data_IF_481833658440
#
_entry.id   IF_481833658440
#
_cell.length_a   1.000
_cell.length_b   1.000
_cell.length_c   1.000
_cell.angle_alpha   90.00
_cell.angle_beta   90.00
_cell.angle_gamma   90.00
#
_symmetry.space_group_name_H-M   'P 1'
#
loop_
_entity.id
_entity.type
_entity.pdbx_description
1 polymer ?
#
# COMPACT_ATOMS: atom_id res chain seq x y z
N UNK A 1 -76.54 -15.51 -28.65
CA UNK A 1 -76.20 -14.26 -29.41
C UNK A 1 -74.59 -14.70 -29.17
N UNK A 2 -74.28 -15.11 -30.49
CA UNK A 2 -73.64 -14.59 -31.78
C UNK A 2 -72.36 -13.99 -31.40
N UNK A 3 -71.30 -14.09 -31.94
CA UNK A 3 -70.71 -14.47 -32.81
C UNK A 3 -69.21 -15.69 -33.33
N UNK A 4 -69.32 -16.32 -34.04
CA UNK A 4 -68.83 -16.46 -35.53
C UNK A 4 -66.71 -16.41 -35.21
N UNK A 5 -66.46 -17.74 -35.67
CA UNK A 5 -65.04 -17.31 -36.75
C UNK A 5 -63.85 -18.67 -36.74
N UNK A 6 -63.39 -19.31 -37.09
CA UNK A 6 -63.64 -20.00 -38.55
C UNK A 6 -62.25 -19.83 -38.65
N UNK A 7 -61.10 -20.84 -39.58
CA UNK A 7 -59.52 -20.73 -40.01
C UNK A 7 -59.05 -21.84 -38.91
N UNK A 8 -58.51 -22.65 -39.33
CA UNK A 8 -57.91 -23.22 -40.56
C UNK A 8 -56.30 -22.64 -40.63
N UNK A 9 -55.41 -23.40 -40.63
CA UNK A 9 -54.17 -24.39 -41.00
C UNK A 9 -53.26 -23.47 -40.98
N UNK A 10 -52.33 -24.25 -40.98
CA UNK A 10 -50.47 -23.80 -41.48
C UNK A 10 -49.39 -23.28 -40.52
N UNK A 11 -48.49 -24.10 -40.41
CA UNK A 11 -47.20 -22.80 -39.82
C UNK A 11 -46.25 -24.06 -39.33
N UNK A 12 -45.37 -24.93 -40.20
CA UNK A 12 -44.28 -25.12 -40.11
C UNK A 12 -43.15 -24.22 -40.24
N UNK A 13 -42.12 -24.26 -38.30
CA UNK A 13 -40.88 -23.64 -39.17
C UNK A 13 -39.96 -24.18 -38.17
N UNK A 14 -38.52 -24.05 -38.82
CA UNK A 14 -37.36 -24.77 -38.15
C UNK A 14 -37.06 -24.22 -37.00
N UNK A 15 -36.43 -25.27 -36.12
CA UNK A 15 -35.85 -25.19 -35.21
C UNK A 15 -34.32 -24.23 -35.37
N UNK A 16 -34.25 -23.12 -34.76
CA UNK A 16 -33.23 -21.97 -34.74
C UNK A 16 -31.88 -22.59 -33.87
N UNK A 17 -30.55 -22.57 -34.14
CA UNK A 17 -29.97 -23.32 -32.88
C UNK A 17 -29.19 -21.84 -32.40
N UNK A 18 -29.21 -21.63 -30.70
CA UNK A 18 -28.50 -20.64 -30.55
C UNK A 18 -26.90 -20.51 -30.87
N UNK A 19 -26.82 -19.43 -31.78
CA UNK A 19 -25.50 -19.03 -31.72
C UNK A 19 -24.48 -19.04 -30.20
N UNK A 20 -23.56 -19.47 -29.65
CA UNK A 20 -22.93 -19.06 -28.91
C UNK A 20 -22.20 -17.93 -29.31
N UNK A 21 -22.10 -17.26 -28.74
CA UNK A 21 -21.60 -15.86 -28.30
C UNK A 21 -20.49 -16.06 -27.79
N UNK A 22 -19.24 -16.11 -28.06
CA UNK A 22 -18.27 -16.14 -27.06
C UNK A 22 -17.81 -15.01 -26.10
N UNK A 23 -17.88 -14.66 -25.10
CA UNK A 23 -17.61 -14.32 -24.00
C UNK A 23 -16.12 -14.48 -24.20
N UNK A 24 -15.40 -13.41 -24.80
CA UNK A 24 -14.08 -13.25 -24.10
C UNK A 24 -13.88 -12.86 -22.97
N UNK A 25 -13.58 -13.25 -21.82
CA UNK A 25 -13.37 -12.35 -20.36
C UNK A 25 -12.24 -11.90 -20.44
N UNK A 26 -11.25 -10.89 -21.17
CA UNK A 26 -10.32 -10.39 -20.81
C UNK A 26 -10.60 -9.87 -19.48
N UNK A 27 -9.83 -10.94 -18.97
CA UNK A 27 -9.52 -10.26 -17.40
C UNK A 27 -8.50 -9.28 -17.14
N UNK A 28 -8.35 -7.65 -17.39
CA UNK A 28 -8.07 -6.82 -17.72
C UNK A 28 -6.98 -7.01 -16.12
N UNK A 29 -5.47 -6.97 -16.26
CA UNK A 29 -5.16 -6.99 -14.55
C UNK A 29 -5.52 -5.68 -13.37
N UNK A 30 -6.56 -6.49 -12.68
CA UNK A 30 -7.11 -5.20 -12.17
C UNK A 30 -5.65 -4.51 -11.05
N UNK A 31 -5.68 -3.14 -11.35
CA UNK A 31 -4.84 -2.30 -10.54
C UNK A 31 -5.71 -2.36 -9.28
N UNK A 32 -4.88 -2.65 -8.14
CA UNK A 32 -5.20 -2.99 -6.68
C UNK A 32 -5.75 -1.47 -6.67
N UNK A 33 -7.02 -1.63 -6.39
CA UNK A 33 -7.86 -0.38 -5.60
C UNK A 33 -7.52 0.17 -4.77
N UNK A 34 -6.51 1.18 -4.61
CA UNK A 34 -6.09 1.90 -3.20
C UNK A 34 -7.26 1.94 -2.30
N UNK A 35 -8.37 1.62 -2.32
CA UNK A 35 -9.50 1.43 -0.81
C UNK A 35 -9.68 -0.10 -0.90
N UNK A 36 -8.98 -1.35 -1.56
CA UNK A 36 -9.44 -2.04 -1.22
C UNK A 36 -11.10 -2.97 -2.14
N UNK A 37 -11.41 -1.95 -2.85
CA UNK A 37 -13.28 -2.32 -3.14
C UNK A 37 -14.33 -1.46 -1.91
N UNK A 38 -13.47 -0.47 -1.70
CA UNK A 38 -13.72 0.24 -0.10
C UNK A 38 -14.00 -0.63 1.18
N UNK A 39 -12.66 -1.62 0.99
CA UNK A 39 -12.91 -2.31 2.23
C UNK A 39 -11.81 -1.47 3.53
N UNK A 40 -10.71 -0.69 2.57
CA UNK A 40 -9.87 -0.21 3.72
C UNK A 40 -10.31 0.79 4.59
N UNK A 41 -10.05 1.13 5.62
CA UNK A 41 -10.17 1.60 6.82
C UNK A 41 -9.47 2.79 6.29
N UNK A 42 -8.59 3.02 5.95
CA UNK A 42 -7.45 4.16 5.48
C UNK A 42 -7.08 3.73 3.81
N UNK A 43 -7.28 4.65 2.95
CA UNK A 43 -7.22 4.40 1.46
C UNK A 43 -5.14 3.80 1.79
N UNK A 44 -5.00 3.55 0.36
CA UNK A 44 -3.53 3.32 0.55
C UNK A 44 -3.06 4.64 -0.03
N UNK A 45 -1.80 4.83 -0.30
CA UNK A 45 -0.83 5.75 -1.57
C UNK A 45 -0.12 5.50 -1.88
N UNK A 46 -0.13 4.98 -3.23
CA UNK A 46 0.31 3.67 -4.17
C UNK A 46 0.29 4.82 -5.29
N UNK A 47 1.81 4.86 -6.32
CA UNK A 47 1.48 5.11 -7.25
C UNK A 47 2.77 4.48 -7.91
N UNK A 48 3.13 4.65 -9.63
CA UNK A 48 4.69 3.68 -10.16
C UNK A 48 5.63 5.11 -9.77
N UNK A 49 6.68 4.53 -9.96
CA UNK A 49 8.01 5.31 -10.02
C UNK A 49 7.82 6.38 -8.58
N UNK A 50 7.50 5.37 -7.49
CA UNK A 50 7.93 6.06 -6.06
C UNK A 50 9.10 5.72 -5.46
N UNK A 51 9.77 6.59 -4.76
CA UNK A 51 11.38 6.14 -4.46
C UNK A 51 10.93 5.12 -3.16
N UNK A 52 10.02 5.64 -2.42
CA UNK A 52 9.71 5.27 -1.16
C UNK A 52 8.30 4.50 -0.68
N UNK A 53 8.19 3.71 -0.28
CA UNK A 53 6.87 3.15 0.24
C UNK A 53 6.72 3.07 1.83
N UNK A 54 6.53 3.82 2.85
CA UNK A 54 6.73 3.26 3.93
C UNK A 54 5.24 2.32 4.64
N UNK A 55 5.63 1.51 5.15
CA UNK A 55 4.61 0.68 5.66
C UNK A 55 4.35 0.18 7.06
N UNK A 56 2.97 0.46 7.77
CA UNK A 56 2.89 0.31 8.87
C UNK A 56 2.16 -1.00 9.24
N UNK A 57 2.24 -1.23 10.33
CA UNK A 57 1.41 -2.51 10.84
C UNK A 57 -0.30 -2.46 10.85
N UNK A 58 -0.99 -1.68 11.49
CA UNK A 58 -2.16 -1.50 10.99
C UNK A 58 -2.76 0.26 11.62
N UNK A 59 -3.62 0.90 10.94
CA UNK A 59 -3.97 2.30 11.14
C UNK A 59 -4.75 2.10 12.80
N UNK A 60 -3.95 2.86 13.46
CA UNK A 60 -4.20 2.83 15.17
C UNK A 60 -5.98 2.99 15.15
N UNK A 61 -6.81 3.21 16.34
CA UNK A 61 -8.34 3.83 16.04
C UNK A 61 -8.25 5.05 15.98
N UNK A 62 -7.52 6.29 16.30
CA UNK A 62 -7.43 7.41 15.64
C UNK A 62 -7.21 7.38 14.53
N UNK A 63 -6.13 7.17 13.68
CA UNK A 63 -6.12 6.76 12.44
C UNK A 63 -7.39 6.65 11.69
N UNK A 64 -7.81 5.41 12.01
CA UNK A 64 -9.15 4.88 11.02
C UNK A 64 -10.14 5.81 11.11
N UNK A 65 -10.61 6.18 12.38
CA UNK A 65 -11.73 7.34 12.14
C UNK A 65 -10.92 8.74 11.91
N UNK A 66 -10.44 9.25 11.77
CA UNK A 66 -9.44 10.56 11.08
C UNK A 66 -9.30 10.01 9.57
N UNK A 67 -9.87 8.67 9.26
CA UNK A 67 -9.35 7.91 7.55
C UNK A 67 -7.82 8.48 7.24
N UNK A 68 -6.95 8.75 8.26
CA UNK A 68 -5.88 9.16 8.12
C UNK A 68 -4.92 8.66 8.87
N UNK A 69 -3.46 8.46 8.12
CA UNK A 69 -1.87 7.63 8.60
C UNK A 69 -1.68 8.19 9.74
N UNK A 70 -1.31 7.55 11.15
CA UNK A 70 -0.37 8.26 12.22
C UNK A 70 -0.64 9.26 12.54
N UNK A 71 -2.38 9.07 12.70
CA UNK A 71 -3.08 10.82 13.33
C UNK A 71 -2.90 10.59 14.49
N UNK A 72 -2.40 9.44 15.40
CA UNK A 72 -2.47 9.87 17.20
C UNK A 72 -1.45 10.72 17.15
N UNK A 73 -2.09 11.80 18.36
CA UNK A 73 -0.98 13.73 18.25
C UNK A 73 0.27 12.73 18.98
N UNK A 74 0.49 11.98 19.55
CA UNK A 74 1.33 11.29 20.22
C UNK A 74 2.69 10.60 18.91
N UNK A 75 2.53 10.12 17.99
CA UNK A 75 2.98 9.36 17.12
C UNK A 75 3.93 10.49 16.18
N UNK A 76 5.18 10.11 16.83
CA UNK A 76 6.19 11.15 16.00
C UNK A 76 6.41 11.16 14.96
N UNK A 77 5.73 10.27 14.09
CA UNK A 77 5.52 9.98 12.39
C UNK A 77 5.84 11.13 11.68
N UNK A 78 4.65 11.97 11.43
CA UNK A 78 5.17 13.50 10.84
C UNK A 78 6.28 14.67 10.88
N UNK A 79 6.21 14.43 12.53
CA UNK A 79 7.43 15.25 12.90
C UNK A 79 8.80 14.50 12.43
N UNK A 80 9.19 13.45 12.65
CA UNK A 80 9.77 12.45 11.87
C UNK A 80 10.85 12.81 10.72
N UNK A 81 9.44 12.61 9.90
CA UNK A 81 9.39 13.30 7.79
C UNK A 81 9.86 14.01 7.81
N UNK A 82 9.61 15.13 9.10
CA UNK A 82 10.29 16.64 8.59
C UNK A 82 11.58 17.04 9.22
N UNK A 83 11.97 16.37 10.51
CA UNK A 83 13.36 16.08 11.20
C UNK A 83 14.53 15.85 10.19
N UNK A 84 13.87 14.68 9.41
CA UNK A 84 14.70 13.78 8.44
C UNK A 84 14.95 14.40 7.25
N UNK A 85 13.97 15.53 6.78
CA UNK A 85 13.97 15.90 5.24
C UNK A 85 13.59 15.33 4.36
N UNK A 86 12.43 14.22 4.87
CA UNK A 86 12.17 13.55 3.88
C UNK A 86 10.68 14.14 3.15
N UNK A 87 10.26 15.23 4.07
CA UNK A 87 9.26 16.43 3.57
C UNK A 87 10.10 17.68 3.91
N UNK A 88 9.38 18.72 3.10
CA UNK A 88 9.95 19.91 3.60
C UNK A 88 9.43 20.97 4.40
N UNK A 89 8.29 20.41 5.06
CA UNK A 89 7.59 20.75 5.82
C UNK A 89 7.19 19.54 6.72
N UNK A 90 6.70 19.79 8.08
CA UNK A 90 5.41 18.84 8.65
C UNK A 90 4.48 18.65 8.57
N UNK A 91 3.77 17.77 7.51
CA UNK A 91 2.45 17.95 7.35
C UNK A 91 1.33 17.56 8.24
N UNK A 92 0.35 17.73 8.52
CA UNK A 92 -0.71 17.04 9.02
C UNK A 92 -0.88 15.79 9.09
N UNK A 93 -1.61 14.88 9.73
CA UNK A 93 -2.46 13.82 8.87
C UNK A 93 -3.41 14.06 7.93
N UNK A 94 -3.70 14.70 7.65
CA UNK A 94 -4.84 14.60 6.66
C UNK A 94 -4.47 15.18 5.42
N UNK A 95 -3.25 15.15 5.35
CA UNK A 95 -2.41 16.02 4.32
C UNK A 95 -1.38 15.01 3.64
N UNK A 96 -1.57 13.36 3.95
CA UNK A 96 -0.95 12.19 3.70
C UNK A 96 -1.10 12.17 2.09
N UNK A 97 -1.96 12.14 1.94
CA UNK A 97 -2.24 12.26 0.32
C UNK A 97 -1.37 13.16 -0.45
N UNK A 98 -0.77 14.13 0.08
CA UNK A 98 0.27 14.91 -0.68
C UNK A 98 1.65 14.26 -0.51
N UNK A 99 1.93 13.43 -0.07
CA UNK A 99 3.61 12.90 -0.48
C UNK A 99 3.71 12.07 -1.16
N UNK A 100 3.42 11.47 -2.41
CA UNK A 100 3.62 11.39 -3.73
C UNK A 100 4.28 12.53 -4.62
N UNK A 101 3.51 13.37 -4.38
CA UNK A 101 4.20 15.08 -4.60
C UNK A 101 6.00 15.01 -4.11
N UNK A 102 6.51 14.58 -2.70
CA UNK A 102 7.79 13.84 -2.25
C UNK A 102 8.45 12.54 -2.80
N UNK A 103 7.38 11.85 -3.85
CA UNK A 103 7.83 10.35 -3.90
C UNK A 103 7.60 9.70 -3.21
N UNK A 104 6.96 9.76 -2.28
CA UNK A 104 6.16 8.89 -0.91
C UNK A 104 5.23 8.21 -0.98
N UNK A 105 4.63 6.94 -0.97
CA UNK A 105 3.60 6.30 -0.93
C UNK A 105 3.21 5.66 0.94
N UNK A 106 2.12 5.44 0.90
CA UNK A 106 1.91 4.68 2.00
C UNK A 106 0.92 3.52 2.05
N UNK A 107 1.10 2.41 3.13
CA UNK A 107 0.40 1.24 3.22
C UNK A 107 0.30 0.71 4.53
N UNK A 108 -0.55 -0.06 4.97
CA UNK A 108 -0.32 -1.29 5.85
C UNK A 108 -0.18 -2.47 5.52
N UNK A 109 0.41 -3.59 6.52
CA UNK A 109 0.36 -4.32 6.52
C UNK A 109 -1.28 -5.15 6.88
N UNK A 110 -2.13 -4.65 7.30
CA UNK A 110 -3.31 -5.10 7.97
C UNK A 110 -4.45 -3.36 7.43
N UNK A 111 -4.93 -3.42 6.30
CA UNK A 111 -6.01 -2.46 5.95
C UNK A 111 -6.93 -2.41 6.64
N UNK A 112 -7.84 -3.75 7.05
CA UNK A 112 -9.17 -4.00 7.19
C UNK A 112 -9.65 -3.59 9.13
N UNK A 113 -8.88 -3.41 9.66
CA UNK A 113 -8.42 -3.76 10.95
C UNK A 113 -7.89 -2.20 11.88
N UNK A 114 -8.31 -2.27 12.80
CA UNK A 114 -7.43 -1.07 13.62
C UNK A 114 -7.27 -1.26 15.06
N UNK A 115 -6.37 -0.72 15.57
CA UNK A 115 -5.28 -1.50 17.08
C UNK A 115 -4.12 -1.19 17.14
N UNK A 116 -3.53 -1.58 18.14
CA UNK A 116 -2.58 -1.94 18.63
C UNK A 116 -2.32 -3.31 18.45
N UNK A 117 -0.96 -3.56 17.54
CA UNK A 117 -0.82 -5.02 17.31
C UNK A 117 -1.08 -6.02 17.69
N UNK A 118 -0.87 -6.16 19.29
CA UNK A 118 -1.21 -7.06 20.06
C UNK A 118 -2.79 -7.33 20.05
N UNK A 119 -3.17 -6.46 19.97
CA UNK A 119 -4.99 -6.64 19.67
C UNK A 119 -5.81 -6.71 18.29
N UNK A 120 -4.52 -7.20 17.62
CA UNK A 120 -5.35 -7.39 16.13
C UNK A 120 -5.83 -8.72 16.21
N UNK A 121 -6.86 -9.37 15.24
CA UNK A 121 -6.88 -10.94 15.22
C UNK A 121 -5.56 -11.38 14.30
N UNK A 122 -5.55 -12.10 14.41
CA UNK A 122 -5.01 -13.32 13.24
C UNK A 122 -4.81 -12.69 11.83
N UNK A 123 -6.46 -13.12 11.34
CA UNK A 123 -6.66 -12.71 9.90
C UNK A 123 -6.53 -11.42 9.76
N UNK A 124 -6.11 -10.14 10.10
CA UNK A 124 -5.87 -9.23 9.74
C UNK A 124 -5.03 -8.78 9.22
N UNK A 125 -3.74 -9.57 9.48
CA UNK A 125 -2.30 -9.52 8.79
C UNK A 125 -2.34 -9.92 7.46
N UNK A 126 -2.45 -9.01 5.55
CA UNK A 126 -2.79 -9.51 4.54
C UNK A 126 -0.82 -9.39 4.05
N UNK A 127 0.21 -9.81 4.46
CA UNK A 127 0.89 -10.18 3.90
C UNK A 127 1.63 -10.32 2.49
N UNK A 128 0.73 -10.80 2.05
CA UNK A 128 0.61 -11.69 0.11
C UNK A 128 0.27 -10.60 -0.31
N UNK A 129 -0.98 -9.90 0.51
CA UNK A 129 -1.33 -8.33 -0.37
C UNK A 129 -0.48 -7.19 -0.49
N UNK A 130 0.42 -7.44 0.56
CA UNK A 130 1.46 -6.11 0.69
C UNK A 130 2.10 -6.36 -0.75
N UNK A 131 2.98 -7.78 -0.55
CA UNK A 131 3.91 -8.32 -2.09
C UNK A 131 3.00 -8.00 -3.09
N UNK A 132 1.95 -8.49 -3.24
CA UNK A 132 1.23 -7.71 -4.56
C UNK A 132 1.44 -6.65 -5.15
N UNK A 133 1.08 -5.50 -4.16
CA UNK A 133 1.18 -4.41 -4.25
C UNK A 133 2.52 -3.85 -5.16
N UNK A 134 3.32 -4.20 -3.73
CA UNK A 134 5.00 -4.20 -4.46
C UNK A 134 5.23 -4.48 -5.32
N UNK A 135 5.02 -5.65 -5.80
CA UNK A 135 5.50 -5.98 -7.21
C UNK A 135 5.07 -5.40 -8.32
N UNK A 136 3.64 -4.78 -8.30
CA UNK A 136 2.93 -3.78 -8.85
C UNK A 136 3.42 -2.31 -9.26
N UNK A 137 3.41 -1.69 -8.27
CA UNK A 137 3.88 -0.79 -8.14
C UNK A 137 5.58 -0.71 -8.50
N UNK A 138 6.02 -1.18 -7.60
CA UNK A 138 7.33 -1.44 -8.03
C UNK A 138 8.22 0.15 -7.34
N UNK A 139 8.27 0.47 -6.01
CA UNK A 139 9.00 1.53 -5.45
C UNK A 139 10.22 0.95 -5.35
N UNK A 140 11.12 2.46 -5.03
CA UNK A 140 12.96 1.83 -5.25
C UNK A 140 13.42 1.28 -3.68
N UNK A 141 12.56 1.78 -2.88
CA UNK A 141 12.59 1.72 -1.53
C UNK A 141 11.49 0.94 -0.73
N UNK A 142 11.36 -0.22 0.27
CA UNK A 142 10.54 -0.13 1.02
C UNK A 142 10.98 0.03 2.43
N UNK A 143 10.31 0.75 3.35
CA UNK A 143 10.61 1.04 4.57
C UNK A 143 9.31 0.00 6.27
N UNK A 144 9.47 -0.72 6.41
CA UNK A 144 8.42 -0.96 7.28
C UNK A 144 8.70 0.08 8.54
N UNK A 145 8.03 1.04 8.99
CA UNK A 145 7.74 2.02 10.16
C UNK A 145 7.93 0.63 11.46
N UNK A 146 7.90 -0.05 11.95
CA UNK A 146 8.05 -1.06 12.74
C UNK A 146 9.15 -2.32 12.74
N UNK A 147 9.20 -2.69 13.25
CA UNK A 147 10.03 -4.44 13.93
C UNK A 147 8.84 -5.63 13.33
N UNK A 148 7.42 -4.92 14.08
CA UNK A 148 6.52 -5.90 13.97
C UNK A 148 5.94 -6.27 12.46
N UNK A 149 5.59 -4.71 11.57
CA UNK A 149 5.04 -4.94 10.45
C UNK A 149 6.05 -5.71 9.41
N UNK A 150 7.13 -5.18 9.71
CA UNK A 150 8.64 -6.40 9.33
C UNK A 150 8.67 -8.05 9.21
N UNK A 151 8.14 -8.24 10.34
CA UNK A 151 8.47 -9.47 11.49
C UNK A 151 7.39 -10.54 10.73
N UNK A 152 5.94 -9.88 10.48
CA UNK A 152 4.89 -10.16 9.88
C UNK A 152 4.82 -10.67 8.52
N UNK A 153 5.75 -9.71 7.45
CA UNK A 153 5.76 -9.74 6.32
C UNK A 153 6.93 -10.78 5.72
N UNK A 154 8.21 -10.71 6.82
CA UNK A 154 9.14 -11.61 6.58
C UNK A 154 9.18 -13.50 7.19
N UNK A 155 8.23 -13.38 7.98
CA UNK A 155 8.30 -14.96 8.71
C UNK A 155 9.46 -14.76 9.67
N UNK A 156 10.01 -13.41 10.40
CA UNK A 156 10.78 -14.06 11.50
C UNK A 156 10.56 -13.43 12.73
N UNK A 157 11.18 -13.42 13.51
CA UNK A 157 11.22 -12.98 14.98
C UNK A 157 11.65 -11.32 15.11
N UNK A 158 10.86 -10.20 15.74
CA UNK A 158 11.49 -8.80 16.09
C UNK A 158 12.78 -9.00 16.50
N UNK A 159 12.99 -9.68 17.06
CA UNK A 159 14.60 -10.08 17.76
C UNK A 159 15.68 -9.93 16.49
N UNK A 160 15.63 -10.92 15.57
CA UNK A 160 16.20 -10.83 14.99
C UNK A 160 16.43 -9.95 13.25
N UNK A 161 15.52 -8.90 13.45
CA UNK A 161 15.87 -8.01 12.57
C UNK A 161 16.37 -6.63 13.15
N UNK A 162 17.45 -6.39 12.81
CA UNK A 162 18.18 -4.93 12.91
C UNK A 162 17.97 -4.00 12.40
N UNK A 163 17.74 -2.49 13.08
CA UNK A 163 17.08 -1.18 12.20
C UNK A 163 18.32 -1.07 10.90
N UNK A 164 17.61 -0.36 10.03
CA UNK A 164 18.08 0.27 9.03
C UNK A 164 17.97 -1.08 7.46
N UNK A 165 18.76 -0.32 6.71
CA UNK A 165 18.97 -1.25 5.41
C UNK A 165 18.87 -3.06 5.67
N UNK A 166 18.36 -3.51 5.04
CA UNK A 166 18.36 -5.50 5.58
C UNK A 166 19.38 -5.59 4.22
N UNK A 167 19.73 -6.75 4.49
CA UNK A 167 20.82 -7.44 3.07
C UNK A 167 19.94 -8.19 2.02
N UNK A 168 18.44 -8.58 2.14
CA UNK A 168 17.49 -8.95 1.19
C UNK A 168 16.32 -7.31 0.74
N UNK A 169 15.99 -8.06 -0.55
CA UNK A 169 14.97 -7.18 -1.10
C UNK A 169 13.82 -7.62 -0.74
N UNK A 170 12.77 -6.65 -0.79
CA UNK A 170 11.12 -6.96 -0.53
C UNK A 170 10.56 -6.70 -1.92
N UNK A 171 10.22 -7.76 -2.93
CA UNK A 171 9.61 -7.55 -4.27
C UNK A 171 10.82 -7.11 -5.21
N UNK A 172 11.83 -7.15 -5.20
CA UNK A 172 12.38 -6.42 -5.92
C UNK A 172 12.92 -4.35 -5.51
N UNK A 173 12.15 -4.28 -4.51
CA UNK A 173 12.72 -3.26 -3.48
C UNK A 173 13.78 -3.06 -2.56
N UNK A 174 14.63 -2.43 -2.30
CA UNK A 174 15.54 -2.50 -1.43
C UNK A 174 15.04 -2.33 0.37
N UNK A 175 15.15 -3.06 1.34
CA UNK A 175 14.30 -3.24 2.07
C UNK A 175 14.60 -2.76 3.56
N UNK A 176 14.07 -1.95 4.12
CA UNK A 176 14.32 -1.25 5.62
C UNK A 176 13.10 -1.65 6.61
N UNK A 177 14.28 -1.55 7.77
CA UNK A 177 13.06 -1.58 8.81
C UNK A 177 13.20 -0.13 10.12
N UNK A 178 12.41 0.24 10.28
CA UNK A 178 12.58 0.92 11.21
C UNK A 178 12.34 1.34 12.47
N UNK A 179 12.40 1.87 13.56
CA UNK A 179 12.57 2.27 15.31
C UNK A 179 10.80 2.89 14.73
N UNK A 180 9.88 2.50 15.90
CA UNK A 180 8.30 2.77 15.86
C UNK A 180 8.48 4.11 16.15
N UNK A 181 7.67 5.02 15.25
CA UNK A 181 7.01 6.45 15.84
C UNK A 181 6.00 6.52 17.18
N UNK A 182 5.21 5.27 17.38
CA UNK A 182 4.04 5.04 18.12
C UNK A 182 4.66 5.74 19.72
N UNK A 183 3.99 6.29 20.28
CA UNK A 183 4.24 6.33 21.83
C UNK A 183 4.68 4.85 22.62
N UNK A 184 3.77 4.10 22.58
CA UNK A 184 4.05 2.62 22.99
C UNK A 184 5.89 2.22 22.71
N UNK A 185 6.37 2.51 21.45
CA UNK A 185 7.47 2.44 20.98
C UNK A 185 8.84 3.41 21.33
N UNK A 186 8.27 4.59 22.39
CA UNK A 186 9.20 5.48 22.32
C UNK A 186 10.36 5.57 23.39
N UNK A 187 10.37 4.21 23.80
CA UNK A 187 12.04 3.86 24.78
C UNK A 187 12.70 3.68 23.65
N UNK A 188 12.43 2.52 22.58
CA UNK A 188 13.08 1.99 21.38
C UNK A 188 13.20 2.98 20.03
N UNK A 189 12.67 4.50 20.32
CA UNK A 189 12.90 5.16 19.12
C UNK A 189 14.35 5.59 18.81
N UNK A 190 14.89 5.73 17.77
CA UNK A 190 16.28 6.34 17.73
C UNK A 190 16.38 6.91 15.71
N UNK A 191 16.63 8.09 16.12
CA UNK A 191 16.47 8.96 14.98
C UNK A 191 17.22 8.56 13.68
N UNK A 192 18.61 7.54 14.31
CA UNK A 192 19.34 7.18 13.48
C UNK A 192 19.20 6.49 11.54
N UNK A 193 18.10 5.69 12.09
CA UNK A 193 17.67 4.49 11.08
C UNK A 193 16.91 5.77 10.00
N UNK A 194 15.91 6.63 10.14
CA UNK A 194 15.65 7.56 9.78
C UNK A 194 16.17 8.58 9.15
N UNK A 195 17.12 8.66 9.16
CA UNK A 195 17.97 10.04 8.92
C UNK A 195 18.90 9.22 7.50
N UNK A 196 19.18 7.69 7.95
CA UNK A 196 19.71 6.87 7.29
C UNK A 196 18.83 6.68 5.38
N UNK A 197 17.97 6.74 6.32
CA UNK A 197 16.62 6.30 5.16
C UNK A 197 16.66 7.94 3.93
N UNK A 198 16.39 8.77 4.68
CA UNK A 198 16.11 10.15 4.18
C UNK A 198 17.60 10.01 3.06
N UNK A 199 18.84 10.04 4.02
CA UNK A 199 19.95 10.34 3.01
C UNK A 199 20.45 9.26 1.72
N UNK A 200 18.97 8.17 1.70
CA UNK A 200 19.49 7.03 0.62
C UNK A 200 18.30 7.14 -0.30
N UNK A 201 17.09 7.95 0.18
CA UNK A 201 15.93 9.11 -0.34
C UNK A 201 16.60 9.74 -1.86
N UNK A 202 17.41 10.97 -1.47
CA UNK A 202 18.47 12.00 -2.07
C UNK A 202 19.37 11.45 -2.65
N UNK A 203 20.08 10.12 -2.41
CA UNK A 203 21.09 9.49 -2.94
C UNK A 203 20.54 9.44 -4.45
N UNK A 204 19.42 8.56 -4.24
CA UNK A 204 18.49 7.72 -4.95
C UNK A 204 17.72 8.63 -6.16
N UNK A 205 16.94 9.77 -5.71
CA UNK A 205 16.98 10.81 -6.95
C UNK A 205 18.02 11.80 -7.47
N UNK A 206 19.02 11.85 -6.56
CA UNK A 206 20.43 12.42 -7.54
C UNK A 206 20.82 12.01 -8.32
N UNK A 207 20.87 10.49 -8.24
CA UNK A 207 21.11 9.52 -9.41
C UNK A 207 20.24 9.73 -10.98
N UNK A 208 18.70 9.83 -10.13
CA UNK A 208 17.78 10.03 -11.20
C UNK A 208 17.75 11.29 -12.17
N UNK A 209 18.69 12.10 -12.05
CA UNK A 209 18.77 13.58 -12.02
C UNK A 209 19.46 13.86 -13.22
N UNK A 210 20.78 12.59 -13.13
CA UNK A 210 22.04 12.89 -13.86
C UNK A 210 22.03 12.03 -15.14
N UNK A 211 21.93 13.36 -16.70
CA UNK A 211 21.95 12.35 -17.45
C UNK A 211 22.88 11.72 -17.98
N UNK A 212 22.99 10.55 -18.22
CA UNK A 212 24.14 9.52 -19.05
C UNK A 212 24.96 10.36 -19.97
N UNK A 213 26.55 10.84 -19.29
CA UNK A 213 27.03 11.34 -20.56
C UNK A 213 26.90 10.70 -22.14
N UNK A 214 26.52 11.76 -23.22
CA UNK A 214 26.42 11.62 -24.48
C UNK A 214 27.58 11.26 -25.02
N UNK A 215 27.83 9.76 -25.24
CA UNK A 215 29.34 9.63 -25.87
C UNK A 215 29.61 9.95 -26.77
N UNK A 216 30.94 10.64 -27.26
CA UNK A 216 31.56 10.97 -28.13
C UNK A 216 31.09 10.71 -29.43
#
# INVERSE_FOLDING_TARGET
>A
MTSRGSGSATGTTCAATPSRRSGTTTTEPLTPDLTGGGEYLVPDVLNKGLTLVLVGTAPSRISARARAYYANPGNRFWRTLHEVGLTPTQLAPHDYALLPRFGIGLTDVAKRHAGVDAVLPGDAWAPEELRAKLREYRPQLVAFTSKRGAAEVLGVSTGRLPYGRQSGTLEEAELWVLPSTSPLGQTYFQLAPWQALAARVVALRGAAGTPAPSGA
#
